data_IF_799659409997
#
_entry.id   IF_799659409997
#
_cell.length_a   1.000
_cell.length_b   1.000
_cell.length_c   1.000
_cell.angle_alpha   90.00
_cell.angle_beta   90.00
_cell.angle_gamma   90.00
#
_symmetry.space_group_name_H-M   'P 1'
#
loop_
_entity.id
_entity.type
_entity.pdbx_description
1 polymer ?
#
# COMPACT_ATOMS: atom_id res chain seq x y z
N UNK A 1 32.20 -1.11 -66.22
CA UNK A 1 30.44 -0.78 -65.98
C UNK A 1 30.48 -1.44 -64.42
N UNK A 2 30.97 -0.69 -63.59
CA UNK A 2 30.76 -1.13 -62.45
C UNK A 2 30.01 -0.44 -61.47
N UNK A 3 29.37 -1.23 -60.60
CA UNK A 3 28.67 -0.35 -58.99
C UNK A 3 27.80 0.51 -58.95
N UNK A 4 26.93 0.53 -59.42
CA UNK A 4 25.75 1.48 -58.72
C UNK A 4 24.82 1.44 -58.33
N UNK A 5 24.41 -0.06 -57.73
CA UNK A 5 23.33 -0.46 -56.93
C UNK A 5 23.73 -0.68 -55.39
N UNK A 6 24.87 -0.54 -55.05
CA UNK A 6 25.30 -0.62 -53.32
C UNK A 6 25.09 0.65 -52.56
N UNK A 7 24.70 1.80 -52.90
CA UNK A 7 24.65 3.05 -52.11
C UNK A 7 23.11 2.97 -50.84
N UNK A 8 22.09 2.26 -51.88
CA UNK A 8 20.90 2.65 -51.20
C UNK A 8 20.79 1.36 -50.66
N UNK A 9 20.89 0.45 -50.54
CA UNK A 9 20.67 -0.46 -49.59
C UNK A 9 21.29 -0.12 -47.97
N UNK A 10 22.84 0.25 -48.40
CA UNK A 10 23.29 0.75 -46.99
C UNK A 10 22.50 2.10 -45.74
N UNK A 11 21.53 3.07 -47.10
CA UNK A 11 21.08 3.78 -46.57
C UNK A 11 19.76 3.24 -46.04
N UNK A 12 19.17 2.30 -46.78
CA UNK A 12 17.81 1.90 -46.09
C UNK A 12 18.27 1.31 -44.58
N UNK A 13 19.05 0.41 -44.50
CA UNK A 13 19.20 -0.50 -43.28
C UNK A 13 19.89 1.16 -41.75
N UNK A 14 20.43 1.86 -42.11
CA UNK A 14 20.80 3.03 -40.89
C UNK A 14 19.66 3.73 -41.01
N UNK A 15 18.52 3.81 -41.39
CA UNK A 15 16.95 4.82 -40.97
C UNK A 15 16.39 3.82 -40.09
N UNK A 16 16.34 2.55 -40.02
CA UNK A 16 15.18 1.62 -39.57
C UNK A 16 15.98 1.51 -38.42
N UNK A 17 17.27 1.42 -38.41
CA UNK A 17 18.44 1.22 -36.44
C UNK A 17 17.84 2.79 -35.89
N UNK A 18 17.74 4.05 -36.87
CA UNK A 18 17.35 4.81 -35.48
C UNK A 18 16.19 5.22 -35.28
N UNK A 19 14.78 5.02 -35.63
CA UNK A 19 13.75 4.98 -35.62
C UNK A 19 12.93 4.04 -34.29
N UNK A 20 13.87 2.77 -34.35
CA UNK A 20 13.60 1.61 -33.36
C UNK A 20 13.98 1.97 -31.98
N UNK A 21 14.97 2.88 -31.31
CA UNK A 21 15.38 2.52 -30.25
C UNK A 21 14.86 3.98 -29.14
N UNK A 22 13.51 4.69 -28.74
CA UNK A 22 12.92 5.05 -27.79
C UNK A 22 11.65 4.29 -27.30
N UNK A 23 11.05 2.94 -27.45
CA UNK A 23 10.52 2.54 -27.23
C UNK A 23 10.40 1.40 -25.84
N UNK A 24 11.73 1.28 -26.08
CA UNK A 24 11.72 0.10 -25.02
C UNK A 24 11.99 0.62 -23.53
N UNK A 25 11.82 1.84 -23.14
CA UNK A 25 11.93 2.31 -21.43
C UNK A 25 10.85 2.52 -20.61
N UNK A 26 9.35 2.20 -20.81
CA UNK A 26 8.28 1.74 -20.07
C UNK A 26 8.87 1.13 -19.02
N UNK A 27 9.53 1.31 -18.16
CA UNK A 27 10.01 0.40 -17.00
C UNK A 27 8.54 0.36 -15.98
N UNK A 28 7.61 -0.51 -16.20
CA UNK A 28 6.37 -1.13 -15.46
C UNK A 28 6.90 -1.31 -13.91
N UNK A 29 6.33 -0.14 -13.48
CA UNK A 29 6.85 -0.44 -12.10
C UNK A 29 5.97 -1.73 -11.68
N UNK A 30 6.07 -2.55 -11.62
CA UNK A 30 5.42 -3.84 -10.96
C UNK A 30 5.38 -3.74 -9.67
N UNK A 31 4.49 -3.04 -9.43
CA UNK A 31 3.70 -3.20 -8.04
C UNK A 31 4.18 -4.38 -7.17
N UNK A 32 5.21 -4.45 -6.48
CA UNK A 32 5.64 -5.55 -6.18
C UNK A 32 4.59 -6.41 -5.31
N UNK A 33 4.19 -7.43 -5.55
CA UNK A 33 3.11 -8.58 -5.01
C UNK A 33 3.45 -9.04 -3.99
N UNK A 34 3.91 -8.28 -2.82
CA UNK A 34 3.97 -8.69 -1.41
C UNK A 34 3.61 -9.86 -1.09
N UNK A 35 4.12 -10.88 -1.31
CA UNK A 35 3.80 -12.36 -0.50
C UNK A 35 4.13 -12.30 1.05
N UNK A 36 3.26 -11.73 1.72
CA UNK A 36 3.28 -11.22 3.42
C UNK A 36 3.30 -12.52 4.08
N UNK A 37 4.65 -12.28 4.95
CA UNK A 37 4.68 -13.85 5.72
C UNK A 37 3.66 -13.60 7.22
N UNK A 38 3.00 -14.62 7.36
CA UNK A 38 2.72 -14.56 8.87
C UNK A 38 3.79 -14.37 10.32
N UNK A 39 3.43 -13.56 10.84
CA UNK A 39 4.19 -13.17 12.62
C UNK A 39 3.14 -13.36 13.63
N UNK A 40 2.05 -13.74 13.77
CA UNK A 40 0.96 -13.77 14.90
C UNK A 40 -0.12 -14.61 14.60
N UNK A 41 -1.25 -15.15 15.11
CA UNK A 41 -2.20 -15.42 14.76
C UNK A 41 -3.06 -15.00 16.40
N UNK A 42 -3.83 -14.46 16.38
CA UNK A 42 -4.69 -13.64 17.60
C UNK A 42 -6.08 -13.94 17.18
N UNK A 43 -7.30 -14.89 18.17
CA UNK A 43 -8.47 -15.46 18.07
C UNK A 43 -8.78 -15.72 16.34
N UNK A 44 -8.12 -15.94 15.25
CA UNK A 44 -7.88 -16.20 14.18
C UNK A 44 -7.61 -15.37 13.25
N UNK A 45 -7.72 -13.60 13.85
CA UNK A 45 -6.73 -12.81 13.34
C UNK A 45 -5.29 -13.15 12.69
N UNK A 46 -4.72 -12.79 11.62
CA UNK A 46 -3.65 -12.82 10.96
C UNK A 46 -3.17 -11.92 11.12
N UNK A 47 -1.93 -11.65 12.07
CA UNK A 47 -1.49 -10.23 12.03
C UNK A 47 0.38 -10.65 10.85
N UNK A 48 0.75 -9.43 10.02
CA UNK A 48 1.47 -10.24 8.83
C UNK A 48 3.04 -9.51 9.60
N UNK A 49 4.28 -10.15 8.49
CA UNK A 49 5.15 -9.62 8.74
C UNK A 49 5.27 -8.06 8.19
N UNK A 50 4.93 -7.56 7.07
CA UNK A 50 4.88 -6.12 6.76
C UNK A 50 4.42 -5.30 7.50
N UNK A 51 2.88 -5.67 8.23
CA UNK A 51 2.29 -4.95 9.57
C UNK A 51 3.73 -4.71 10.87
N UNK A 52 4.05 -5.37 11.21
CA UNK A 52 4.79 -5.58 12.05
C UNK A 52 6.39 -4.73 11.70
N UNK A 53 6.84 -4.90 10.85
CA UNK A 53 7.44 -3.90 9.65
C UNK A 53 7.66 -2.35 10.16
N UNK A 54 6.27 -2.31 9.09
CA UNK A 54 5.27 -0.69 9.04
C UNK A 54 4.98 0.22 10.13
N UNK A 55 4.89 -0.96 10.77
CA UNK A 55 4.47 0.12 12.38
C UNK A 55 6.26 -0.13 13.01
N UNK A 56 7.04 -0.59 12.95
CA UNK A 56 8.53 -0.74 13.68
C UNK A 56 9.60 0.44 13.28
N UNK A 57 9.17 0.25 11.40
CA UNK A 57 9.90 1.02 10.87
C UNK A 57 10.51 2.68 11.07
N UNK A 58 9.44 3.63 11.19
CA UNK A 58 9.84 4.77 12.18
C UNK A 58 10.88 4.45 13.13
N UNK A 59 10.43 4.04 14.24
CA UNK A 59 11.22 3.71 15.27
C UNK A 59 12.67 2.92 15.07
N UNK A 60 13.09 2.30 14.25
CA UNK A 60 14.15 1.57 13.76
C UNK A 60 15.21 2.29 13.17
N UNK A 61 14.55 3.53 11.91
CA UNK A 61 15.03 4.31 11.54
C UNK A 61 15.95 5.52 12.82
N UNK A 62 15.41 5.99 13.65
CA UNK A 62 15.52 6.40 14.44
C UNK A 62 16.99 5.80 15.51
N UNK A 63 16.79 4.79 16.01
CA UNK A 63 17.56 3.95 16.27
C UNK A 63 18.71 3.55 15.72
N UNK A 64 18.71 3.43 14.41
CA UNK A 64 20.37 3.07 13.52
C UNK A 64 20.61 4.92 13.49
N UNK A 65 19.97 5.94 13.78
CA UNK A 65 20.83 7.06 14.07
C UNK A 65 21.67 7.30 15.45
N UNK A 66 21.04 6.73 16.27
CA UNK A 66 21.75 6.87 17.43
C UNK A 66 22.54 5.66 18.04
N UNK A 67 22.18 4.27 17.68
CA UNK A 67 23.27 3.49 18.04
C UNK A 67 23.89 2.75 16.81
N UNK A 68 24.98 1.65 17.08
CA UNK A 68 25.89 1.00 16.39
C UNK A 68 25.98 -0.45 17.24
N UNK A 69 26.55 -1.29 15.74
CA UNK A 69 27.18 -2.33 16.29
C UNK A 69 26.36 -3.20 17.29
N UNK A 70 26.83 -4.00 17.94
CA UNK A 70 25.82 -5.38 18.95
C UNK A 70 24.69 -3.89 19.76
N UNK A 71 24.77 -3.25 20.33
CA UNK A 71 23.39 -2.47 20.72
C UNK A 71 22.21 -2.40 19.73
N UNK A 72 22.61 -1.60 18.63
CA UNK A 72 21.63 -1.40 17.68
C UNK A 72 20.63 -2.55 16.82
N UNK A 73 21.89 -4.13 17.44
CA UNK A 73 20.77 -5.13 16.88
C UNK A 73 19.62 -5.43 18.03
N UNK A 74 20.02 -5.57 19.23
CA UNK A 74 19.48 -5.57 20.20
C UNK A 74 18.38 -4.67 20.44
N UNK A 75 18.38 -3.59 19.85
CA UNK A 75 17.48 -2.34 19.72
C UNK A 75 16.16 -2.68 19.20
N UNK A 76 16.94 -3.24 17.54
CA UNK A 76 15.77 -2.74 16.73
C UNK A 76 15.01 -4.51 16.74
N UNK A 77 15.95 -5.66 17.03
CA UNK A 77 14.86 -6.67 18.32
C UNK A 77 14.13 -6.38 18.89
N UNK A 78 14.17 -6.27 19.97
CA UNK A 78 13.08 -4.91 20.68
C UNK A 78 11.82 -3.89 20.67
N UNK A 79 12.78 -3.49 19.45
CA UNK A 79 11.39 -2.13 18.76
C UNK A 79 10.72 -3.64 17.75
N UNK A 80 10.78 -4.36 17.15
CA UNK A 80 9.96 -4.81 16.68
C UNK A 80 8.91 -5.91 17.18
N UNK A 81 9.24 -6.37 18.83
CA UNK A 81 8.93 -7.25 19.61
C UNK A 81 7.56 -6.56 20.09
N UNK A 82 8.24 -5.38 20.60
CA UNK A 82 7.23 -4.12 21.04
C UNK A 82 6.01 -3.67 19.98
N UNK A 83 6.57 -3.87 18.60
CA UNK A 83 5.46 -3.50 17.64
C UNK A 83 4.43 -4.41 17.21
N UNK A 84 4.88 -5.75 17.31
CA UNK A 84 4.32 -6.98 17.66
C UNK A 84 3.16 -7.10 18.63
N UNK A 85 3.78 -6.68 19.76
CA UNK A 85 2.92 -6.59 20.64
C UNK A 85 1.60 -5.53 20.73
N UNK A 86 2.22 -4.51 20.46
CA UNK A 86 1.22 -3.35 20.10
C UNK A 86 0.46 -4.05 18.97
N UNK A 87 0.73 -4.62 17.99
CA UNK A 87 -0.62 -5.08 17.05
C UNK A 87 -1.40 -5.87 17.61
N UNK A 88 -1.14 -7.04 18.15
CA UNK A 88 -1.67 -7.97 19.12
C UNK A 88 -2.68 -7.09 20.09
N UNK A 89 -2.15 -6.47 21.00
CA UNK A 89 -3.03 -5.50 21.96
C UNK A 89 -4.10 -5.18 21.24
N UNK A 90 -3.79 -3.78 20.13
CA UNK A 90 -4.87 -3.66 19.41
C UNK A 90 -5.97 -4.46 18.75
N UNK A 91 -5.81 -6.09 18.03
CA UNK A 91 -6.42 -6.47 17.54
C UNK A 91 -7.27 -6.73 18.46
N UNK A 92 -6.97 -7.32 19.66
CA UNK A 92 -8.00 -8.22 21.22
C UNK A 92 -8.89 -6.95 21.34
N UNK A 93 -8.37 -5.64 21.74
CA UNK A 93 -8.92 -4.93 21.77
C UNK A 93 -10.12 -4.34 20.80
N UNK A 94 -10.14 -4.35 19.46
CA UNK A 94 -10.69 -4.21 18.20
C UNK A 94 -12.00 -5.57 18.41
N UNK A 95 -11.43 -6.77 18.69
CA UNK A 95 -11.77 -8.34 18.67
C UNK A 95 -13.12 -7.95 19.99
N UNK A 96 -12.76 -7.48 21.01
CA UNK A 96 -13.72 -7.37 22.09
C UNK A 96 -14.77 -6.53 21.97
N UNK A 97 -14.69 -4.94 21.29
CA UNK A 97 -15.43 -3.93 20.55
C UNK A 97 -16.59 -4.38 19.34
N UNK A 98 -15.97 -5.61 18.26
CA UNK A 98 -16.96 -5.92 17.45
C UNK A 98 -17.67 -7.13 18.47
N UNK A 99 -16.94 -8.05 19.30
CA UNK A 99 -17.71 -8.80 20.21
C UNK A 99 -18.91 -8.42 21.04
N UNK A 100 -19.08 -7.47 21.36
CA UNK A 100 -19.12 -6.51 22.21
C UNK A 100 -20.57 -5.65 21.47
N UNK A 101 -20.28 -5.43 20.52
CA UNK A 101 -21.38 -5.20 19.20
C UNK A 101 -21.82 -3.33 19.20
N UNK A 102 -20.67 -2.58 20.20
CA UNK A 102 -20.74 -1.47 20.13
C UNK A 102 -20.60 -0.72 19.21
N UNK A 103 -21.91 0.08 18.67
CA UNK A 103 -21.87 0.60 17.13
C UNK A 103 -21.47 2.49 17.45
N UNK A 104 -20.24 2.83 16.83
CA UNK A 104 -19.81 4.26 16.78
C UNK A 104 -20.94 4.91 16.09
N UNK A 105 -21.92 6.01 16.70
CA UNK A 105 -22.42 6.74 16.14
C UNK A 105 -21.42 8.07 14.86
N UNK A 106 -22.38 8.46 13.66
CA UNK A 106 -21.70 8.55 12.59
C UNK A 106 -21.07 9.91 12.98
N UNK A 107 -22.10 10.84 13.46
CA UNK A 107 -21.89 11.78 14.55
C UNK A 107 -20.21 11.99 14.75
N UNK A 108 -20.07 11.31 15.97
CA UNK A 108 -18.65 11.30 16.61
C UNK A 108 -17.74 11.36 15.49
N UNK A 109 -17.61 10.62 14.29
CA UNK A 109 -16.65 10.59 13.30
C UNK A 109 -16.29 11.46 12.40
N UNK A 110 -18.37 12.03 12.46
CA UNK A 110 -17.79 13.44 11.73
C UNK A 110 -16.86 14.68 12.74
N UNK A 111 -17.85 14.69 13.65
CA UNK A 111 -17.23 15.79 14.29
C UNK A 111 -15.57 15.52 14.78
N UNK A 112 -14.99 14.22 14.89
CA UNK A 112 -13.34 13.59 14.70
C UNK A 112 -13.09 14.46 13.06
N UNK A 113 -13.86 14.09 12.28
CA UNK A 113 -12.97 14.46 11.18
C UNK A 113 -12.46 16.09 11.12
N UNK A 114 -13.72 16.58 11.36
CA UNK A 114 -13.64 18.39 10.99
C UNK A 114 -12.97 18.44 12.02
N UNK A 115 -12.29 18.47 12.95
CA UNK A 115 -11.57 18.60 13.90
C UNK A 115 -9.99 18.52 13.33
N UNK A 116 -10.01 16.90 12.76
CA UNK A 116 -9.06 16.88 12.18
C UNK A 116 -8.46 17.94 10.93
N UNK A 117 -9.41 18.04 10.12
CA UNK A 117 -9.78 19.30 9.24
C UNK A 117 -8.98 21.16 9.56
N UNK A 118 -9.75 21.15 10.83
CA UNK A 118 -9.12 22.19 11.24
C UNK A 118 -7.81 22.09 11.90
N UNK A 119 -7.38 21.34 12.47
CA UNK A 119 -5.86 21.14 13.43
C UNK A 119 -4.99 21.20 12.31
N UNK A 120 -5.33 20.13 11.23
CA UNK A 120 -4.03 19.84 10.87
C UNK A 120 -4.19 20.63 8.81
N UNK A 121 -5.12 20.94 8.91
CA UNK A 121 -5.66 21.54 7.51
C UNK A 121 -6.15 23.00 7.59
N UNK A 122 -5.66 23.61 8.97
CA UNK A 122 -6.43 24.72 8.73
C UNK A 122 -7.97 25.13 8.66
N UNK A 123 -8.45 24.31 8.22
CA UNK A 123 -9.80 23.96 8.08
C UNK A 123 -10.55 24.07 6.37
N UNK A 124 -9.29 23.49 5.25
CA UNK A 124 -9.57 23.88 4.02
C UNK A 124 -9.60 21.89 3.75
N UNK A 125 -10.84 21.64 4.12
CA UNK A 125 -11.49 20.65 3.07
C UNK A 125 -10.60 19.94 1.95
N UNK A 126 -10.48 21.11 0.78
CA UNK A 126 -10.15 20.55 -0.08
C UNK A 126 -8.63 20.43 -0.29
N UNK A 127 -7.70 20.86 1.22
CA UNK A 127 -6.21 20.11 0.63
C UNK A 127 -6.29 18.94 1.52
N UNK A 128 -7.57 18.71 2.37
CA UNK A 128 -7.41 17.10 2.93
C UNK A 128 -7.69 16.53 1.97
N UNK A 129 -8.42 16.51 1.02
CA UNK A 129 -9.12 15.96 -0.22
C UNK A 129 -7.97 15.45 -0.58
N UNK A 130 -6.72 16.62 -1.46
CA UNK A 130 -5.70 16.39 -2.51
C UNK A 130 -5.00 15.74 -1.72
N UNK A 131 -4.96 15.63 -0.03
CA UNK A 131 -3.41 14.38 0.24
C UNK A 131 -4.15 13.42 0.54
N UNK A 132 -5.47 12.69 0.93
CA UNK A 132 -5.98 11.68 0.69
C UNK A 132 -5.90 10.68 -0.65
N UNK A 133 -5.90 11.56 -1.45
CA UNK A 133 -5.79 11.24 -3.14
C UNK A 133 -4.36 11.20 -3.68
N UNK A 134 -3.48 11.77 -2.89
CA UNK A 134 -2.10 11.56 -2.88
C UNK A 134 -1.50 10.51 -2.06
N UNK A 135 -2.37 9.93 -1.01
CA UNK A 135 -2.43 8.34 -0.52
C UNK A 135 -2.82 7.51 -0.77
N UNK A 136 -3.74 7.66 -2.35
CA UNK A 136 -4.43 6.55 -2.30
C UNK A 136 -5.34 5.58 -1.86
N UNK A 137 -5.70 7.07 -0.57
CA UNK A 137 -6.90 6.24 -0.10
C UNK A 137 -8.22 7.00 -0.90
N UNK A 138 -9.22 5.39 -1.14
CA UNK A 138 -10.29 5.30 -1.38
C UNK A 138 -11.25 5.84 -0.78
N UNK A 139 -11.79 7.07 -0.68
CA UNK A 139 -13.09 7.44 0.20
C UNK A 139 -14.45 7.17 -0.34
N UNK A 140 -14.65 6.23 -0.53
CA UNK A 140 -15.78 4.85 -0.32
C UNK A 140 -15.81 4.10 0.54
N UNK A 141 -15.00 3.43 1.32
CA UNK A 141 -15.07 2.65 2.23
C UNK A 141 -16.14 2.66 3.54
N UNK A 142 -17.42 3.89 3.22
CA UNK A 142 -18.37 3.81 3.64
C UNK A 142 -19.82 2.92 3.37
N UNK A 143 -20.06 2.02 3.11
CA UNK A 143 -20.98 1.57 2.06
C UNK A 143 -21.51 0.38 1.34
N UNK A 144 -19.84 -0.31 1.04
CA UNK A 144 -19.61 -1.38 -0.24
C UNK A 144 -19.59 -2.82 0.70
N UNK A 145 -21.18 -3.23 1.46
CA UNK A 145 -21.43 -4.40 2.13
C UNK A 145 -22.33 -4.76 0.93
N UNK A 146 -23.23 -3.79 0.45
CA UNK A 146 -24.12 -4.61 -0.87
C UNK A 146 -23.56 -4.91 -2.11
N UNK A 147 -23.52 -6.08 -2.50
CA UNK A 147 -23.23 -6.46 -4.25
C UNK A 147 -21.95 -6.72 -4.01
N UNK A 148 -21.74 -8.22 -3.40
CA UNK A 148 -21.06 -9.13 -4.39
C UNK A 148 -22.11 -10.56 -4.13
N UNK A 149 -23.12 -10.42 -4.57
CA UNK A 149 -23.67 -11.75 -4.60
C UNK A 149 -23.60 -11.92 -6.09
N UNK A 150 -22.82 -12.75 -6.40
CA UNK A 150 -22.30 -13.95 -7.91
C UNK A 150 -23.71 -14.39 -8.44
N UNK A 151 -24.06 -13.37 -9.53
CA UNK A 151 -24.86 -13.94 -10.13
C UNK A 151 -24.58 -15.60 -10.82
N UNK A 152 -25.40 -16.59 -10.06
CA UNK A 152 -25.49 -18.25 -10.77
C UNK A 152 -25.57 -17.70 -12.39
N UNK A 153 -25.09 -18.18 -13.07
CA UNK A 153 -24.91 -18.32 -14.44
C UNK A 153 -25.75 -19.48 -14.48
N UNK A 154 -27.50 -19.40 -15.13
CA UNK A 154 -28.01 -20.42 -16.12
C UNK A 154 -27.03 -21.00 -16.51
N UNK A 155 -26.48 -22.12 -16.73
CA UNK A 155 -26.30 -22.72 -17.90
C UNK A 155 -27.43 -22.97 -18.65
N UNK A 156 -26.99 -22.86 -19.56
CA UNK A 156 -27.86 -23.27 -21.34
C UNK A 156 -28.00 -24.88 -20.60
N UNK A 157 -29.69 -25.88 -20.72
CA UNK A 157 -29.60 -26.72 -21.10
C UNK A 157 -31.08 -26.66 -21.92
N UNK A 158 -31.62 -27.61 -22.79
CA UNK A 158 -32.63 -28.36 -23.30
C UNK A 158 -33.07 -27.21 -24.21
#
# INVERSE_FOLDING_TARGET
MRYLARPFAVALLAICGLVLLPICCGAFAQEPLEINGIAAIVNGDVITISQVRSLSQPREKQLRAQFTGQELEKQLKAARELALKDLIDRQLVLQAFKKEKYEIPDHFIDERVHEIIRENFGGDRNTFIKTLEAQNYKTSTTGSIATSLPARRRSSCA
#
